data_IF_005294273931
#
_entry.id   IF_005294273931
#
_cell.length_a   1.000
_cell.length_b   1.000
_cell.length_c   1.000
_cell.angle_alpha   90.00
_cell.angle_beta   90.00
_cell.angle_gamma   90.00
#
_symmetry.space_group_name_H-M   'P 1'
#
loop_
_entity.id
_entity.type
_entity.pdbx_description
1 polymer ?
#
# COMPACT_ATOMS: atom_id res chain seq x y z
N UNK A 1 -19.21 9.48 -24.90
CA UNK A 1 -19.98 9.63 -23.60
C UNK A 1 -19.06 9.58 -22.29
N UNK A 2 -18.33 11.12 -21.80
CA UNK A 2 -17.63 10.92 -20.68
C UNK A 2 -18.37 10.47 -19.60
N UNK A 3 -17.78 8.97 -19.46
CA UNK A 3 -18.35 8.21 -17.91
C UNK A 3 -18.12 9.40 -16.86
N UNK A 4 -19.41 9.75 -15.52
CA UNK A 4 -19.22 10.21 -14.72
C UNK A 4 -18.51 9.06 -13.71
N UNK A 5 -17.44 9.28 -13.26
CA UNK A 5 -16.78 8.71 -12.51
C UNK A 5 -17.44 8.41 -11.19
N UNK A 6 -17.81 7.64 -10.75
CA UNK A 6 -18.48 7.26 -9.37
C UNK A 6 -17.38 7.78 -8.51
N UNK A 7 -18.93 8.01 -7.16
CA UNK A 7 -18.10 8.81 -6.09
C UNK A 7 -17.13 7.70 -5.51
N UNK A 8 -17.07 6.25 -5.80
CA UNK A 8 -16.20 5.30 -5.20
C UNK A 8 -15.13 5.37 -5.91
N UNK A 9 -15.01 5.23 -7.54
CA UNK A 9 -13.73 5.56 -7.90
C UNK A 9 -13.30 7.15 -7.71
N UNK A 10 -13.84 8.03 -7.94
CA UNK A 10 -12.92 9.57 -7.34
C UNK A 10 -12.04 8.74 -5.62
N UNK A 11 -12.54 8.12 -4.62
CA UNK A 11 -12.07 7.81 -3.62
C UNK A 11 -11.02 7.09 -3.50
N UNK A 12 -11.16 5.49 -5.09
CA UNK A 12 -10.17 5.25 -5.14
C UNK A 12 -8.58 6.06 -5.42
N UNK A 13 -9.02 6.62 -6.28
CA UNK A 13 -7.56 7.35 -7.20
C UNK A 13 -7.35 8.57 -5.75
N UNK A 14 -8.44 8.86 -5.64
CA UNK A 14 -7.52 9.57 -4.36
C UNK A 14 -6.25 9.08 -3.41
N UNK A 15 -6.96 8.28 -2.81
CA UNK A 15 -6.45 7.60 -1.63
C UNK A 15 -5.33 6.55 -2.66
N UNK A 16 -5.18 6.56 -3.96
CA UNK A 16 -3.79 5.77 -4.67
C UNK A 16 -2.97 7.10 -4.55
N UNK A 17 -3.46 8.18 -5.14
CA UNK A 17 -2.86 9.49 -5.34
C UNK A 17 -2.22 9.68 -3.61
N UNK A 18 -2.56 9.78 -2.99
CA UNK A 18 -2.49 10.42 -1.67
C UNK A 18 -1.23 8.92 -1.13
N UNK A 19 -1.05 7.78 -1.28
CA UNK A 19 -0.24 6.87 -1.11
C UNK A 19 0.97 7.46 -2.33
N UNK A 20 0.77 7.23 -3.22
CA UNK A 20 1.86 7.63 -3.91
C UNK A 20 2.99 8.73 -3.67
N UNK A 21 1.98 9.67 -3.06
CA UNK A 21 2.69 10.89 -2.41
C UNK A 21 3.61 10.79 -1.13
N UNK A 22 2.83 9.72 0.00
CA UNK A 22 3.87 9.32 0.92
C UNK A 22 5.15 8.39 0.53
N UNK A 23 4.98 7.35 -0.39
CA UNK A 23 5.86 6.78 -1.00
C UNK A 23 6.95 7.47 -1.78
N UNK A 24 6.82 8.23 -2.10
CA UNK A 24 7.90 9.36 -3.30
C UNK A 24 8.39 10.15 -1.57
N UNK A 25 7.77 10.62 -0.66
CA UNK A 25 8.28 11.29 0.08
C UNK A 25 8.71 10.82 1.14
N UNK A 26 9.15 9.14 0.61
CA UNK A 26 9.39 8.52 2.03
C UNK A 26 8.85 8.08 3.86
N UNK A 27 7.54 8.73 3.20
CA UNK A 27 7.01 8.51 4.70
C UNK A 27 6.27 7.38 4.72
N UNK A 28 7.15 6.15 5.32
CA UNK A 28 6.93 4.84 5.01
C UNK A 28 5.97 4.23 6.29
N UNK A 29 6.25 5.10 7.24
CA UNK A 29 5.40 4.74 8.53
C UNK A 29 3.92 5.08 8.45
N UNK A 30 4.16 5.89 7.79
CA UNK A 30 2.32 6.14 7.62
C UNK A 30 1.47 5.83 6.28
N UNK A 31 2.30 5.50 5.39
CA UNK A 31 2.12 4.86 4.40
C UNK A 31 0.90 3.62 4.55
N UNK A 32 1.37 2.95 5.73
CA UNK A 32 0.77 1.65 5.63
C UNK A 32 -0.70 1.82 5.83
N UNK A 33 -1.35 2.51 6.44
CA UNK A 33 -2.86 2.77 7.27
C UNK A 33 -3.34 2.79 5.73
N UNK A 34 -2.86 4.09 4.66
CA UNK A 34 -3.12 4.60 3.45
C UNK A 34 -3.48 2.98 2.29
N UNK A 35 -2.22 2.59 2.50
CA UNK A 35 -1.84 1.07 1.63
C UNK A 35 -3.12 0.23 2.35
N UNK A 36 -3.46 0.33 3.45
CA UNK A 36 -4.64 -0.80 3.85
C UNK A 36 -6.04 -0.02 3.30
N UNK A 37 -6.47 1.24 3.60
CA UNK A 37 -7.28 1.78 2.74
C UNK A 37 -7.44 1.39 1.65
N UNK A 38 -6.71 1.55 0.27
CA UNK A 38 -6.54 1.34 -0.47
C UNK A 38 -7.30 -0.07 -0.91
N UNK A 39 -6.22 -0.89 -0.44
CA UNK A 39 -6.43 -2.61 -0.71
C UNK A 39 -8.07 -2.50 0.09
N UNK A 40 -8.53 -1.74 0.62
CA UNK A 40 -10.03 -2.22 1.39
C UNK A 40 -11.07 -1.74 0.25
N UNK A 41 -11.07 -0.50 0.07
CA UNK A 41 -11.35 0.28 -1.12
C UNK A 41 -11.55 -1.24 -2.35
N UNK A 42 -10.26 -1.72 -3.18
CA UNK A 42 -10.28 -2.35 -3.85
C UNK A 42 -10.73 -3.65 -3.63
N UNK A 43 -10.70 -4.20 -2.69
CA UNK A 43 -12.23 -5.49 -2.05
C UNK A 43 -13.16 -5.15 -2.22
N UNK A 44 -14.11 -4.38 -2.43
CA UNK A 44 -15.59 -4.18 -1.76
C UNK A 44 -15.89 -3.78 -2.99
N UNK A 45 -15.09 -3.18 -3.78
CA UNK A 45 -15.56 -2.57 -5.02
C UNK A 45 -15.85 -3.85 -6.48
N UNK A 46 -16.05 -4.90 -5.92
CA UNK A 46 -16.17 -6.44 -6.35
C UNK A 46 -16.73 -5.91 -8.10
N UNK A 47 -18.27 -5.07 -8.20
CA UNK A 47 -19.03 -5.03 -9.22
C UNK A 47 -18.93 -3.39 -9.65
N UNK A 48 -18.80 -1.96 -7.67
CA UNK A 48 -19.37 -1.50 -7.97
C UNK A 48 -18.15 0.23 -8.74
N UNK A 49 -17.14 -0.29 -9.29
CA UNK A 49 -15.99 0.23 -9.66
C UNK A 49 -16.27 0.64 -11.38
N UNK A 50 -16.49 1.89 -11.44
CA UNK A 50 -16.89 2.62 -13.20
C UNK A 50 -14.83 2.65 -14.04
N UNK A 51 -14.55 2.12 -13.03
CA UNK A 51 -12.64 2.36 -13.26
C UNK A 51 -12.50 1.19 -14.21
N UNK A 52 -11.77 1.02 -15.47
CA UNK A 52 -11.20 0.35 -16.09
C UNK A 52 -10.40 -1.01 -15.08
N UNK A 53 -10.95 -2.04 -15.17
CA UNK A 53 -10.58 -3.34 -14.95
C UNK A 53 -9.08 -3.73 -14.85
N UNK A 54 -8.35 -3.05 -16.58
CA UNK A 54 -6.85 -3.16 -16.13
C UNK A 54 -6.41 -1.80 -15.02
N UNK A 55 -6.82 -0.81 -15.05
CA UNK A 55 -6.62 0.11 -13.92
C UNK A 55 -6.51 -0.88 -12.57
N UNK A 56 -7.88 -1.00 -12.57
CA UNK A 56 -8.02 -1.54 -11.04
C UNK A 56 -7.12 -3.25 -10.43
N UNK A 57 -6.46 -3.76 -11.44
CA UNK A 57 -5.88 -4.85 -12.00
C UNK A 57 -4.21 -4.14 -11.14
N UNK A 58 -3.90 -3.53 -11.78
CA UNK A 58 -2.31 -2.70 -11.57
C UNK A 58 -2.62 -2.06 -10.42
N UNK A 59 -3.71 -1.31 -9.64
CA UNK A 59 -3.75 -0.73 -8.29
C UNK A 59 -3.54 -2.09 -7.31
N UNK A 60 -4.01 -3.25 -7.63
CA UNK A 60 -4.34 -4.47 -6.35
C UNK A 60 -2.83 -4.74 -6.65
N UNK A 61 -1.94 -4.82 -7.69
CA UNK A 61 -0.70 -5.70 -8.03
C UNK A 61 0.53 -4.45 -7.30
N UNK A 62 0.52 -3.18 -7.42
CA UNK A 62 0.90 -2.08 -6.68
C UNK A 62 0.69 -2.73 -5.67
N UNK A 63 -0.05 -2.16 -4.69
CA UNK A 63 -0.97 -2.88 -3.39
C UNK A 63 -0.30 -4.01 -2.66
N UNK A 64 -0.22 -5.10 -3.82
CA UNK A 64 0.58 -6.39 -3.46
C UNK A 64 1.74 -6.24 -2.90
N UNK A 65 2.68 -5.35 -4.16
CA UNK A 65 3.78 -5.44 -4.07
C UNK A 65 4.81 -4.52 -3.06
N UNK A 66 3.46 -3.47 -2.65
CA UNK A 66 3.58 -2.53 -1.45
C UNK A 66 4.07 -3.40 -0.32
N UNK A 67 3.09 -4.66 0.07
CA UNK A 67 3.14 -5.55 1.12
C UNK A 67 4.16 -6.38 1.29
N UNK A 68 4.24 -7.05 -0.32
CA UNK A 68 6.10 -8.01 0.05
C UNK A 68 6.92 -6.91 0.08
N UNK A 69 7.06 -5.55 -0.34
CA UNK A 69 8.13 -4.80 0.71
C UNK A 69 8.72 -4.20 1.95
N UNK A 70 7.05 -4.13 2.59
CA UNK A 70 6.94 -3.77 3.98
C UNK A 70 7.32 -5.06 4.74
N UNK A 71 6.84 -6.12 3.79
CA UNK A 71 7.70 -7.36 4.59
C UNK A 71 8.71 -7.82 4.40
N UNK A 72 9.58 -7.42 3.63
CA UNK A 72 10.85 -7.53 3.41
C UNK A 72 11.36 -6.77 4.48
N UNK A 73 11.28 -5.34 5.02
CA UNK A 73 11.80 -4.57 5.99
C UNK A 73 11.47 -5.19 7.02
N UNK A 74 10.23 -5.76 7.82
CA UNK A 74 9.68 -6.22 8.82
C UNK A 74 11.08 -7.25 8.82
N UNK A 75 11.89 -8.17 8.07
CA UNK A 75 12.64 -9.16 8.19
C UNK A 75 14.08 -8.80 8.31
N UNK A 76 14.35 -7.43 7.72
CA UNK A 76 15.47 -6.36 8.06
C UNK A 76 15.71 -6.51 9.32
N UNK A 77 14.58 -5.67 9.44
CA UNK A 77 14.62 -5.51 11.13
C UNK A 77 14.77 -6.76 12.37
N UNK A 78 14.31 -7.35 11.78
CA UNK A 78 14.24 -8.85 12.88
C UNK A 78 15.63 -9.28 13.09
N UNK A 79 16.70 -9.03 11.73
CA UNK A 79 17.79 -9.85 11.55
C UNK A 79 18.67 -8.60 12.22
N UNK A 80 18.49 -7.42 12.16
CA UNK A 80 19.28 -6.04 13.15
C UNK A 80 19.01 -6.56 14.54
N UNK A 81 18.00 -6.82 15.09
CA UNK A 81 17.93 -6.98 15.98
C UNK A 81 18.43 -7.90 16.42
N UNK A 82 18.38 -9.50 16.13
CA UNK A 82 19.36 -10.10 16.65
C UNK A 82 20.56 -9.90 16.54
N UNK A 83 21.21 -8.94 15.89
CA UNK A 83 22.43 -8.71 15.91
C UNK A 83 23.00 -8.09 17.38
N UNK A 84 21.94 -6.91 17.47
CA UNK A 84 21.76 -5.84 18.55
C UNK A 84 21.91 -7.37 19.81
N UNK A 85 21.11 -8.19 20.06
CA UNK A 85 21.21 -9.32 21.19
C UNK A 85 22.52 -9.84 21.24
N UNK A 86 23.07 -10.41 20.29
CA UNK A 86 24.24 -10.71 20.25
C UNK A 86 25.60 -10.04 20.50
N UNK A 87 25.38 -8.90 19.79
CA UNK A 87 26.48 -7.55 20.13
C UNK A 87 26.37 -7.38 22.08
N UNK A 88 25.01 -7.50 22.51
CA UNK A 88 24.98 -7.14 23.83
C UNK A 88 25.15 -8.52 24.84
N UNK A 89 25.62 -9.50 24.36
CA UNK A 89 26.23 -10.36 24.85
C UNK A 89 27.61 -10.89 25.63
N UNK A 90 28.35 -10.04 25.16
CA UNK A 90 29.71 -9.59 25.52
C UNK A 90 30.10 -8.34 26.38
N UNK A 91 28.85 -7.79 27.50
CA UNK A 91 28.53 -7.77 28.86
C UNK A 91 28.49 -8.12 30.04
#
# INVERSE_FOLDING_TARGET
>A
MAGTQSELDKKVLKVAQELSEMLVNHKYDESWEKAGELNGLLKKSGEELTLPSYMVDMLRNHVKSYYYQNNAIKKAHTAMSAIGHKLGEFK
#
